data_IF_867476685042
#
_entry.id   IF_867476685042
#
_cell.length_a   1.000
_cell.length_b   1.000
_cell.length_c   1.000
_cell.angle_alpha   90.00
_cell.angle_beta   90.00
_cell.angle_gamma   90.00
#
_symmetry.space_group_name_H-M   'P 1'
#
loop_
_entity.id
_entity.type
_entity.pdbx_description
1 polymer ?
#
# COMPACT_ATOMS: atom_id res chain seq x y z
N UNK A 1 9.03 -9.74 -18.97
CA UNK A 1 7.77 -8.52 -19.24
C UNK A 1 9.09 -7.15 -18.93
N UNK A 2 9.38 -6.37 -19.58
CA UNK A 2 9.54 -5.24 -19.26
C UNK A 2 9.39 -4.27 -18.47
N UNK A 3 10.15 -3.12 -17.76
CA UNK A 3 9.63 -2.31 -17.41
C UNK A 3 8.49 -1.01 -18.45
N UNK A 4 8.76 -1.18 -19.92
CA UNK A 4 8.18 -0.05 -20.12
C UNK A 4 6.79 -1.30 -21.29
N UNK A 5 6.52 -2.29 -20.54
CA UNK A 5 5.67 -3.32 -20.98
C UNK A 5 4.81 -2.55 -19.58
N UNK A 6 5.10 -2.61 -18.95
CA UNK A 6 4.49 -2.47 -17.22
C UNK A 6 3.98 -1.29 -17.53
N UNK A 7 4.26 0.29 -18.08
CA UNK A 7 4.12 1.63 -18.02
C UNK A 7 2.80 1.49 -18.79
N UNK A 8 3.15 0.23 -19.93
CA UNK A 8 1.66 0.83 -21.22
C UNK A 8 1.14 -0.28 -20.32
N UNK A 9 0.50 -1.23 -19.50
CA UNK A 9 -0.19 -2.01 -18.72
C UNK A 9 -0.73 -0.99 -17.74
N UNK A 10 -0.12 -0.35 -16.70
CA UNK A 10 -0.69 0.68 -15.91
C UNK A 10 -0.86 2.16 -16.35
N UNK A 11 -0.92 2.43 -17.93
CA UNK A 11 -1.46 3.71 -18.38
C UNK A 11 -0.47 5.00 -17.75
N UNK A 12 0.98 4.57 -16.85
CA UNK A 12 1.66 5.57 -16.23
C UNK A 12 3.07 5.29 -15.85
N UNK A 13 4.12 6.25 -15.51
CA UNK A 13 5.36 5.83 -15.58
C UNK A 13 6.02 5.08 -14.34
N UNK A 14 6.71 4.48 -14.66
CA UNK A 14 7.46 3.97 -13.16
C UNK A 14 8.18 4.74 -12.53
N UNK A 15 7.87 4.80 -10.98
CA UNK A 15 8.68 5.15 -10.33
C UNK A 15 10.23 5.68 -10.55
N UNK A 16 11.08 6.89 -10.26
CA UNK A 16 12.78 6.36 -10.49
C UNK A 16 13.07 5.51 -9.78
N UNK A 17 12.54 4.99 -8.62
CA UNK A 17 12.72 4.69 -7.37
C UNK A 17 12.83 3.07 -7.74
N UNK A 18 11.78 2.00 -9.10
CA UNK A 18 11.72 1.34 -9.06
C UNK A 18 12.59 0.33 -10.05
N UNK A 19 13.62 1.98 -11.15
CA UNK A 19 14.32 1.48 -11.47
C UNK A 19 15.70 1.87 -10.76
N UNK A 20 15.82 2.05 -9.88
CA UNK A 20 17.07 2.36 -9.21
C UNK A 20 16.88 1.23 -7.81
N UNK A 21 16.32 0.39 -7.23
CA UNK A 21 16.15 -0.22 -6.46
C UNK A 21 15.72 -1.66 -6.91
N UNK A 22 15.95 -2.65 -6.54
CA UNK A 22 15.88 -3.81 -6.69
C UNK A 22 14.54 -4.24 -5.53
N UNK A 23 14.61 -3.84 -4.19
CA UNK A 23 13.59 -3.82 -3.32
C UNK A 23 12.28 -3.26 -3.47
N UNK A 24 12.18 -2.38 -4.53
CA UNK A 24 11.04 -2.06 -5.07
C UNK A 24 9.91 -3.18 -5.54
N UNK A 25 10.74 -4.14 -6.32
CA UNK A 25 9.90 -5.32 -6.66
C UNK A 25 9.89 -6.71 -5.81
N UNK A 26 10.36 -6.60 -4.37
CA UNK A 26 10.36 -7.43 -3.55
C UNK A 26 8.96 -8.05 -3.38
N UNK A 27 8.37 -9.34 -2.63
CA UNK A 27 7.36 -9.86 -2.07
C UNK A 27 7.18 -9.69 -0.36
N UNK A 28 7.88 -8.60 -0.11
CA UNK A 28 7.55 -8.02 1.57
C UNK A 28 5.97 -7.04 1.39
N UNK A 29 5.32 -7.65 1.87
CA UNK A 29 3.96 -6.77 2.38
C UNK A 29 4.46 -5.46 3.50
N UNK A 30 5.23 -6.00 4.35
CA UNK A 30 4.78 -4.89 5.40
C UNK A 30 6.18 -3.52 5.24
N UNK A 31 6.25 -3.92 4.12
CA UNK A 31 7.20 -2.62 3.82
C UNK A 31 7.34 -1.57 2.24
N UNK A 32 6.16 -2.13 1.76
CA UNK A 32 6.05 -1.73 0.17
C UNK A 32 4.70 -2.45 -0.09
N UNK A 33 3.42 -0.94 -0.22
CA UNK A 33 2.48 -1.07 -0.87
C UNK A 33 2.30 -1.43 -2.57
N UNK A 34 3.22 -1.38 -3.32
CA UNK A 34 2.83 -2.04 -4.34
C UNK A 34 3.29 -3.39 -4.33
N UNK A 35 4.05 -4.06 -3.64
CA UNK A 35 3.52 -5.60 -3.43
C UNK A 35 2.05 -6.13 -3.30
N UNK A 36 1.52 -5.36 -2.82
CA UNK A 36 -0.09 -5.91 -2.76
C UNK A 36 -0.43 -6.38 -4.76
N UNK A 37 -0.39 -5.38 -5.38
CA UNK A 37 -0.57 -4.95 -6.56
C UNK A 37 -0.67 -6.69 -7.24
N UNK A 38 0.47 -6.87 -7.28
CA UNK A 38 0.58 -8.96 -7.58
C UNK A 38 0.34 -9.94 -7.03
N UNK A 39 0.47 -9.57 -5.73
CA UNK A 39 -0.15 -10.67 -4.86
C UNK A 39 -1.33 -10.73 -5.32
N UNK A 40 -2.24 -9.71 -5.32
CA UNK A 40 -3.59 -9.88 -4.90
C UNK A 40 -4.32 -10.65 -6.33
N UNK A 41 -3.63 -10.27 -7.72
CA UNK A 41 -3.46 -10.58 -8.77
C UNK A 41 -3.13 -12.46 -8.83
N UNK A 42 -2.69 -12.92 -8.03
CA UNK A 42 -2.28 -14.07 -7.75
C UNK A 42 -0.78 -14.55 -8.24
N UNK A 43 -0.31 -13.34 -8.13
CA UNK A 43 1.82 -13.44 -8.82
C UNK A 43 3.05 -13.18 -7.92
N UNK A 44 3.60 -13.48 -7.95
CA UNK A 44 4.86 -13.08 -6.83
C UNK A 44 5.89 -12.65 -8.19
N UNK A 45 6.73 -12.20 -7.38
CA UNK A 45 8.07 -11.06 -8.18
C UNK A 45 9.15 -12.55 -7.99
N UNK A 46 9.88 -13.43 -9.02
CA UNK A 46 10.81 -14.27 -9.08
C UNK A 46 11.99 -13.90 -9.86
N UNK A 47 11.98 -12.84 -10.21
CA UNK A 47 13.33 -12.40 -10.95
C UNK A 47 13.21 -11.17 -11.52
N UNK A 48 14.31 -10.29 -10.56
CA UNK A 48 14.22 -8.63 -11.49
C UNK A 48 15.44 -8.25 -11.99
N UNK A 49 15.79 -7.65 -13.07
CA UNK A 49 16.77 -7.49 -13.51
C UNK A 49 16.87 -5.75 -14.40
N UNK A 50 17.50 -5.29 -13.20
CA UNK A 50 17.43 -3.65 -13.43
C UNK A 50 18.26 -3.42 -14.31
N UNK A 51 19.57 -4.27 -14.80
CA UNK A 51 20.21 -3.83 -16.40
C UNK A 51 19.93 -4.37 -17.35
N UNK A 52 18.53 -4.81 -17.56
CA UNK A 52 17.78 -5.48 -19.02
C UNK A 52 16.47 -4.77 -18.24
N UNK A 53 16.47 -3.98 -17.61
CA UNK A 53 14.53 -3.71 -17.31
C UNK A 53 13.56 -4.50 -17.21
N UNK A 54 14.04 -5.62 -16.70
CA UNK A 54 13.05 -6.80 -17.26
C UNK A 54 13.00 -7.67 -15.97
N UNK A 55 11.58 -8.25 -15.52
CA UNK A 55 10.59 -8.52 -14.56
C UNK A 55 10.42 -9.49 -14.91
N UNK A 56 10.10 -10.80 -14.18
CA UNK A 56 9.77 -12.17 -14.36
C UNK A 56 8.70 -11.73 -12.91
N UNK A 57 7.32 -12.12 -13.45
CA UNK A 57 6.28 -12.87 -12.28
C UNK A 57 6.20 -14.51 -12.48
N UNK A 58 6.04 -14.97 -11.82
CA UNK A 58 5.87 -16.29 -11.33
C UNK A 58 4.63 -16.23 -10.75
N UNK A 59 3.26 -16.98 -11.34
CA UNK A 59 1.91 -17.22 -11.19
C UNK A 59 2.19 -18.29 -9.64
N UNK A 60 1.58 -17.79 -8.52
CA UNK A 60 1.22 -18.70 -7.08
C UNK A 60 0.59 -19.34 -7.49
N UNK A 61 0.13 -20.23 -7.53
CA UNK A 61 -0.63 -21.22 -7.61
C UNK A 61 -1.48 -21.63 -6.15
N UNK A 62 -1.99 -20.11 -5.69
CA UNK A 62 -3.48 -20.75 -4.63
C UNK A 62 -3.72 -21.89 -5.08
N UNK A 63 -3.90 -23.18 -4.45
CA UNK A 63 -4.16 -24.33 -4.98
C UNK A 63 -5.86 -24.16 -4.76
N UNK A 64 -6.55 -23.29 -5.59
CA UNK A 64 -8.21 -23.65 -5.77
C UNK A 64 -8.09 -24.02 -7.25
N UNK A 65 -8.33 -25.23 -7.22
CA UNK A 65 -8.81 -26.09 -7.81
C UNK A 65 -9.95 -25.43 -8.86
N UNK A 66 -9.92 -25.65 -10.21
CA UNK A 66 -10.63 -26.16 -11.22
C UNK A 66 -11.62 -26.57 -11.46
N UNK A 67 -12.85 -25.57 -10.83
CA UNK A 67 -14.21 -25.97 -10.84
C UNK A 67 -14.99 -25.32 -11.74
N UNK A 68 -14.91 -25.65 -12.86
CA UNK A 68 -15.74 -25.03 -14.05
C UNK A 68 -16.25 -26.46 -15.06
N UNK A 69 -17.77 -26.95 -13.79
CA UNK A 69 -19.02 -27.68 -14.92
C UNK A 69 -20.16 -26.78 -15.18
N UNK A 70 -20.33 -25.89 -15.72
CA UNK A 70 -21.66 -26.27 -16.74
C UNK A 70 -22.71 -25.02 -16.00
N UNK A 71 -23.41 -23.93 -16.42
CA UNK A 71 -24.56 -23.42 -16.61
C UNK A 71 -25.80 -24.23 -16.35
N UNK A 72 -26.57 -24.46 -14.95
CA UNK A 72 -28.15 -24.65 -14.72
C UNK A 72 -28.83 -24.07 -13.90
N UNK A 73 -29.70 -23.09 -13.87
CA UNK A 73 -31.20 -23.19 -13.30
C UNK A 73 -31.29 -22.84 -11.75
N UNK A 74 -32.06 -21.89 -11.22
CA UNK A 74 -32.73 -22.05 -10.11
C UNK A 74 -32.02 -21.18 -9.02
N UNK A 75 -32.29 -20.04 -8.67
CA UNK A 75 -33.06 -19.98 -6.95
C UNK A 75 -32.35 -19.03 -6.25
N UNK A 76 -33.03 -18.08 -5.38
CA UNK A 76 -32.60 -16.88 -4.62
C UNK A 76 -33.06 -18.08 -3.42
N UNK A 77 -31.62 -17.64 -2.67
CA UNK A 77 -31.97 -18.12 -1.59
C UNK A 77 -30.55 -16.84 -0.34
N UNK A 78 -30.95 -16.09 0.02
CA UNK A 78 -30.10 -14.94 1.33
C UNK A 78 -30.31 -15.72 2.47
N UNK A 79 -29.60 -16.13 2.49
CA UNK A 79 -29.39 -17.53 3.93
C UNK A 79 -27.66 -16.61 5.16
N UNK A 80 -28.98 -14.95 5.53
CA UNK A 80 -28.67 -14.52 6.46
C UNK A 80 -27.25 -15.56 7.61
N UNK A 81 -26.45 -15.08 7.48
CA UNK A 81 -25.64 -15.97 8.76
C UNK A 81 -25.64 -14.37 9.82
N UNK A 82 -26.72 -14.80 10.59
CA UNK A 82 -26.51 -14.94 11.95
C UNK A 82 -25.18 -15.24 12.75
N UNK A 83 -24.37 -14.57 12.60
CA UNK A 83 -23.29 -15.42 14.01
C UNK A 83 -23.80 -15.15 15.04
N UNK A 84 -24.29 -15.96 15.38
CA UNK A 84 -24.46 -16.00 16.98
C UNK A 84 -23.55 -16.81 17.93
N UNK A 85 -23.37 -15.16 18.82
CA UNK A 85 -22.26 -15.15 19.95
C UNK A 85 -22.17 -16.61 20.64
N UNK A 86 -20.98 -17.07 20.80
CA UNK A 86 -20.58 -18.16 21.82
C UNK A 86 -20.01 -16.92 22.38
N UNK A 87 -21.15 -16.80 23.49
CA UNK A 87 -21.24 -16.68 25.08
C UNK A 87 -19.86 -17.52 25.74
N UNK A 88 -19.42 -16.61 26.73
CA UNK A 88 -18.13 -16.69 27.64
C UNK A 88 -16.98 -18.05 27.87
N UNK A 89 -15.81 -17.53 26.86
CA UNK A 89 -14.79 -17.65 27.81
C UNK A 89 -13.53 -16.69 27.63
N UNK A 90 -12.97 -16.52 28.48
CA UNK A 90 -12.46 -15.46 28.87
C UNK A 90 -11.36 -15.55 28.32
N UNK A 91 -10.13 -15.16 27.15
CA UNK A 91 -8.88 -14.64 26.84
C UNK A 91 -8.50 -13.66 26.10
N UNK A 92 -7.50 -12.93 27.07
CA UNK A 92 -7.05 -11.87 26.62
C UNK A 92 -6.46 -11.58 25.25
N UNK A 93 -6.23 -11.48 24.02
CA UNK A 93 -5.13 -11.07 23.37
C UNK A 93 -4.91 -10.40 22.27
N UNK A 94 -4.14 -9.16 22.79
CA UNK A 94 -3.14 -8.59 21.89
C UNK A 94 -3.66 -7.34 20.74
N UNK A 95 -3.73 -6.52 21.44
CA UNK A 95 -4.27 -5.26 20.13
C UNK A 95 -2.71 -5.22 19.86
N UNK A 96 -2.53 -5.21 18.14
CA UNK A 96 -1.17 -4.92 18.01
C UNK A 96 -0.89 -3.72 17.91
N UNK A 97 -0.77 -3.01 18.94
CA UNK A 97 -0.92 -1.32 18.80
C UNK A 97 0.85 -1.31 20.00
N UNK A 98 1.58 -0.88 19.08
CA UNK A 98 3.46 -0.55 19.66
C UNK A 98 3.23 0.40 21.23
N UNK A 99 3.67 -0.48 22.40
CA UNK A 99 3.87 -0.18 23.28
C UNK A 99 4.37 1.84 23.61
N UNK A 100 4.72 2.81 22.35
CA UNK A 100 4.44 3.76 22.50
C UNK A 100 3.79 3.81 21.59
N UNK A 101 2.78 3.65 20.52
CA UNK A 101 1.81 4.12 19.60
C UNK A 101 0.88 4.76 20.86
N UNK A 102 0.46 6.05 21.09
CA UNK A 102 -0.04 6.44 21.87
C UNK A 102 0.54 7.02 23.00
N UNK A 103 1.37 6.78 23.85
CA UNK A 103 1.74 7.34 24.63
C UNK A 103 2.11 9.04 25.10
N UNK A 104 1.55 9.86 23.97
CA UNK A 104 1.40 11.16 23.70
C UNK A 104 -0.22 11.69 22.98
N UNK A 105 -1.10 10.69 23.46
CA UNK A 105 -2.11 11.07 22.93
C UNK A 105 -2.44 12.37 24.41
N UNK A 106 -3.46 13.13 24.00
CA UNK A 106 -3.83 14.28 24.85
C UNK A 106 -2.80 14.97 25.27
N UNK A 107 -1.47 14.93 25.48
CA UNK A 107 -0.03 15.88 25.77
C UNK A 107 0.08 17.24 24.99
N UNK A 108 -0.68 16.81 23.53
CA UNK A 108 -0.69 18.21 22.46
C UNK A 108 -1.94 18.77 22.19
N UNK A 109 -2.65 19.83 22.59
CA UNK A 109 -3.69 20.45 22.95
C UNK A 109 -3.47 21.96 21.68
N UNK A 110 -4.19 21.88 20.52
CA UNK A 110 -4.78 22.49 19.58
C UNK A 110 -5.40 23.39 19.75
N UNK A 111 -5.29 24.79 19.95
CA UNK A 111 -6.96 25.81 20.31
C UNK A 111 -7.96 25.46 19.07
N UNK A 112 -9.00 25.89 19.52
CA UNK A 112 -10.39 25.86 18.87
C UNK A 112 -10.50 26.84 17.58
N UNK A 113 -9.69 27.43 17.69
CA UNK A 113 -9.39 28.84 16.81
C UNK A 113 -8.25 28.74 16.26
N UNK A 114 -7.38 27.99 15.85
CA UNK A 114 -5.90 27.70 15.08
C UNK A 114 -6.45 27.23 13.77
N UNK A 115 -5.70 28.11 12.98
CA UNK A 115 -5.99 27.61 11.26
C UNK A 115 -4.61 26.75 10.92
N UNK A 116 -4.69 25.57 10.67
CA UNK A 116 -3.51 25.31 10.46
C UNK A 116 -3.16 24.86 8.95
N UNK A 117 -3.93 25.68 7.92
CA UNK A 117 -3.81 26.39 6.27
C UNK A 117 -2.60 27.23 6.61
N UNK A 118 -2.43 28.45 7.56
CA UNK A 118 -1.47 29.50 8.03
C UNK A 118 0.30 28.79 8.01
N UNK A 119 0.85 29.71 7.17
CA UNK A 119 2.06 29.33 7.32
C UNK A 119 2.77 29.12 8.79
N UNK A 120 3.52 28.23 8.94
CA UNK A 120 3.95 28.49 10.96
C UNK A 120 4.86 29.75 11.15
N UNK A 121 5.23 30.29 9.46
CA UNK A 121 6.66 31.45 9.73
C UNK A 121 6.35 32.01 8.68
N UNK A 122 5.82 33.23 8.38
CA UNK A 122 5.24 34.36 7.74
C UNK A 122 6.61 34.63 6.57
N UNK A 123 7.56 35.20 7.85
CA UNK A 123 8.59 35.57 7.59
C UNK A 123 9.60 34.82 6.43
N UNK A 124 9.46 33.56 6.42
CA UNK A 124 10.05 32.80 5.62
C UNK A 124 9.82 32.40 4.50
N UNK A 125 8.79 33.13 3.80
CA UNK A 125 8.05 33.03 2.53
C UNK A 125 8.88 34.45 1.75
N UNK A 126 9.72 35.18 2.57
CA UNK A 126 10.40 36.15 1.57
C UNK A 126 11.90 36.19 1.60
N UNK A 127 12.16 35.10 2.02
CA UNK A 127 13.45 34.37 2.01
C UNK A 127 14.06 33.78 0.61
N UNK A 128 12.81 33.70 -0.53
CA UNK A 128 12.94 32.85 -1.27
C UNK A 128 13.46 33.49 -2.57
N UNK A 129 12.93 34.74 -2.51
CA UNK A 129 12.98 36.19 -3.55
C UNK A 129 14.67 36.52 -3.77
N UNK A 130 15.40 36.25 -2.78
CA UNK A 130 16.88 36.44 -2.75
C UNK A 130 18.17 35.81 -2.75
N UNK A 131 17.50 34.19 -3.71
CA UNK A 131 18.40 33.40 -4.06
C UNK A 131 18.55 33.64 -5.48
N UNK A 132 18.40 34.65 -5.97
CA UNK A 132 18.68 34.73 -7.25
C UNK A 132 19.61 35.64 -8.23
N UNK A 133 20.39 36.53 -6.72
CA UNK A 133 21.28 36.94 -6.92
C UNK A 133 22.59 36.92 -6.38
N UNK A 134 23.40 35.59 -6.91
CA UNK A 134 24.76 35.67 -6.83
C UNK A 134 25.15 34.28 -7.86
N UNK A 135 25.36 34.39 -8.75
CA UNK A 135 26.23 33.98 -9.87
C UNK A 135 27.07 34.54 -10.62
N UNK A 136 28.35 35.05 -9.83
CA UNK A 136 29.53 35.16 -10.47
C UNK A 136 30.72 34.72 -9.55
#
# INVERSE_FOLDING_TARGET
MTFHEIESVIKDSLPRSARKHRAWWSNNTSNSVITHSWLKAGYKTAKVSLDNECLVFERVDSGKDLTCRTADGAGRNQRNVHYEAPSSATDESGSRTHPVLGCMKGTVTIADDYDPSEPAFPEWAGIVHNASLNHE
#
